data_IF_363981438843
#
_entry.id   IF_363981438843
#
_cell.length_a   1.000
_cell.length_b   1.000
_cell.length_c   1.000
_cell.angle_alpha   90.00
_cell.angle_beta   90.00
_cell.angle_gamma   90.00
#
_symmetry.space_group_name_H-M   'P 1'
#
loop_
_entity.id
_entity.type
_entity.pdbx_description
1 polymer ?
#
# COMPACT_ATOMS: atom_id res chain seq x y z
N UNK A 1 -87.20 -3.11 -16.68
CA UNK A 1 -87.07 -3.92 -18.18
C UNK A 1 -85.46 -3.90 -19.09
N UNK A 2 -85.02 -5.26 -19.72
CA UNK A 2 -83.41 -4.74 -19.88
C UNK A 2 -83.39 -4.00 -21.35
N UNK A 3 -82.02 -3.85 -21.73
CA UNK A 3 -81.26 -3.50 -22.79
C UNK A 3 -80.62 -2.20 -23.01
N UNK A 4 -79.19 -2.02 -22.98
CA UNK A 4 -78.49 -2.55 -23.59
C UNK A 4 -77.62 -1.45 -25.03
N UNK A 5 -76.13 -1.29 -24.92
CA UNK A 5 -75.31 -0.97 -26.03
C UNK A 5 -74.80 0.29 -25.90
N UNK A 6 -73.16 0.70 -26.13
CA UNK A 6 -72.52 -0.72 -26.93
C UNK A 6 -71.02 0.46 -26.64
N UNK A 7 -69.91 -0.98 -26.40
CA UNK A 7 -68.89 -0.24 -26.04
C UNK A 7 -67.89 -0.01 -27.72
N UNK A 8 -66.85 0.51 -27.41
CA UNK A 8 -66.28 1.00 -29.25
C UNK A 8 -64.56 0.53 -28.35
N UNK A 9 -64.41 -0.08 -29.27
CA UNK A 9 -62.58 -0.61 -28.56
C UNK A 9 -62.47 0.40 -29.20
N UNK A 10 -60.87 0.88 -28.70
CA UNK A 10 -59.53 1.65 -29.60
C UNK A 10 -58.63 0.87 -29.47
N UNK A 11 -57.93 0.55 -30.58
CA UNK A 11 -57.16 -0.85 -31.02
C UNK A 11 -55.74 -0.90 -30.17
N UNK A 12 -55.73 -1.49 -29.64
CA UNK A 12 -53.50 -2.00 -29.19
C UNK A 12 -53.10 -2.51 -30.89
N UNK A 13 -51.85 -1.44 -30.83
CA UNK A 13 -50.43 -1.47 -31.49
C UNK A 13 -49.63 -2.31 -30.82
N UNK A 14 -48.76 -2.90 -30.81
CA UNK A 14 -47.70 -2.90 -29.64
C UNK A 14 -46.82 -2.80 -30.32
N UNK A 15 -46.48 -1.67 -29.19
CA UNK A 15 -44.52 -1.25 -29.74
C UNK A 15 -43.93 -1.88 -28.83
N UNK A 16 -42.74 -2.45 -29.42
CA UNK A 16 -41.60 -3.12 -29.16
C UNK A 16 -40.95 -2.96 -27.75
N UNK A 17 -41.47 -3.80 -26.92
CA UNK A 17 -39.83 -3.50 -25.47
C UNK A 17 -38.69 -3.67 -25.87
N UNK A 18 -37.94 -2.71 -25.10
CA UNK A 18 -36.71 -2.84 -25.62
C UNK A 18 -36.23 -3.90 -24.20
N UNK A 19 -35.86 -4.76 -24.34
CA UNK A 19 -35.39 -5.61 -23.18
C UNK A 19 -33.47 -5.14 -23.35
N UNK A 20 -33.53 -3.80 -22.38
CA UNK A 20 -32.03 -4.01 -21.92
C UNK A 20 -32.74 -3.97 -20.27
N UNK A 21 -31.73 -4.71 -19.82
CA UNK A 21 -31.50 -4.75 -18.25
C UNK A 21 -31.47 -3.25 -17.63
N UNK A 22 -32.37 -3.47 -16.37
CA UNK A 22 -32.02 -1.59 -15.71
C UNK A 22 -30.47 -1.76 -15.10
N UNK A 23 -29.65 -0.86 -15.74
CA UNK A 23 -28.47 -0.93 -14.92
C UNK A 23 -28.68 -0.24 -13.40
N UNK A 24 -28.09 -1.36 -12.68
CA UNK A 24 -27.56 -0.96 -10.91
C UNK A 24 -28.76 0.62 -10.20
N UNK A 25 -30.26 -0.27 -9.56
CA UNK A 25 -31.15 0.58 -9.34
C UNK A 25 -30.78 0.61 -8.17
N UNK A 26 -30.52 2.37 -7.69
CA UNK A 26 -30.17 3.28 -6.73
C UNK A 26 -30.97 3.35 -5.60
N UNK A 27 -30.71 2.56 -4.61
CA UNK A 27 -32.04 2.42 -3.59
C UNK A 27 -31.80 4.09 -2.51
N UNK A 28 -33.43 4.37 -2.63
CA UNK A 28 -33.21 5.51 -1.78
C UNK A 28 -34.39 5.58 -0.63
N UNK A 29 -34.14 6.21 0.68
CA UNK A 29 -35.00 6.39 1.81
C UNK A 29 -35.24 7.40 2.18
N UNK A 30 -35.85 7.35 2.88
CA UNK A 30 -37.27 8.63 3.64
C UNK A 30 -36.72 8.64 5.10
N UNK A 31 -36.14 9.97 5.86
CA UNK A 31 -35.68 10.00 6.83
C UNK A 31 -36.28 10.05 8.11
N UNK A 32 -36.44 8.77 8.96
CA UNK A 32 -36.86 8.69 10.00
C UNK A 32 -37.67 7.67 10.23
N UNK A 33 -38.47 6.72 9.43
CA UNK A 33 -38.96 5.50 9.94
C UNK A 33 -38.08 3.99 10.80
N UNK A 34 -38.66 4.11 11.82
CA UNK A 34 -38.44 2.68 12.35
C UNK A 34 -39.86 2.05 12.07
N UNK A 35 -39.66 0.70 11.48
CA UNK A 35 -40.67 -0.08 11.25
C UNK A 35 -41.49 -0.14 10.03
N UNK A 36 -40.63 -1.56 9.36
CA UNK A 36 -41.74 -2.36 8.32
C UNK A 36 -42.08 -1.94 6.77
N UNK A 37 -40.76 -2.81 6.26
CA UNK A 37 -41.29 -2.52 4.78
C UNK A 37 -40.48 -1.50 3.87
N UNK A 38 -39.31 -1.90 3.40
CA UNK A 38 -38.56 -0.42 2.12
C UNK A 38 -39.28 -0.48 1.34
N UNK A 39 -39.95 0.81 0.29
CA UNK A 39 -40.46 0.37 -0.83
C UNK A 39 -39.29 1.11 -1.60
N UNK A 40 -38.57 0.46 -2.15
CA UNK A 40 -37.54 0.94 -3.41
C UNK A 40 -38.03 1.58 -4.23
N UNK A 41 -37.52 3.04 -4.79
CA UNK A 41 -37.81 4.17 -5.28
C UNK A 41 -37.01 4.45 -6.36
N UNK A 42 -36.79 4.67 -7.69
CA UNK A 42 -36.18 4.69 -9.26
C UNK A 42 -35.54 5.99 -8.79
N UNK A 43 -34.63 6.54 -9.49
CA UNK A 43 -33.70 7.46 -9.19
C UNK A 43 -34.57 8.97 -9.81
N UNK A 44 -35.97 8.63 -10.48
CA UNK A 44 -36.75 9.60 -10.97
C UNK A 44 -37.61 10.07 -10.55
N UNK A 45 -38.05 9.30 -9.06
CA UNK A 45 -38.90 9.62 -8.45
C UNK A 45 -38.54 9.84 -6.61
N UNK A 46 -37.21 10.58 -7.02
CA UNK A 46 -36.27 11.24 -5.73
C UNK A 46 -37.44 12.26 -5.57
N UNK A 47 -37.92 12.18 -3.99
CA UNK A 47 -38.01 13.89 -3.37
C UNK A 47 -37.45 14.48 -2.98
N UNK A 48 -37.25 16.00 -2.41
CA UNK A 48 -36.27 16.43 -1.78
C UNK A 48 -35.99 15.96 -0.73
N UNK A 49 -36.92 15.45 0.40
CA UNK A 49 -36.08 14.66 1.50
C UNK A 49 -35.37 13.19 1.52
N UNK A 50 -35.58 12.79 0.23
CA UNK A 50 -34.70 11.53 0.11
C UNK A 50 -33.75 11.18 -0.23
N UNK A 51 -32.47 10.48 1.10
CA UNK A 51 -30.99 10.04 0.91
C UNK A 51 -30.68 9.20 0.29
N UNK A 52 -29.69 8.86 -0.55
CA UNK A 52 -29.11 8.03 -1.39
C UNK A 52 -28.36 7.34 -0.15
N UNK A 53 -28.58 5.94 0.04
CA UNK A 53 -28.36 5.43 1.22
C UNK A 53 -27.09 4.19 0.63
N UNK A 54 -27.22 4.61 -0.96
CA UNK A 54 -25.58 3.39 -1.74
C UNK A 54 -24.70 4.42 -1.94
N UNK A 55 -24.81 5.14 -2.23
CA UNK A 55 -24.11 5.97 -2.44
C UNK A 55 -23.94 7.72 -1.81
N UNK A 56 -23.60 7.18 -0.13
CA UNK A 56 -23.53 8.73 0.48
C UNK A 56 -22.54 9.22 0.19
N UNK A 57 -23.07 10.96 0.13
CA UNK A 57 -21.81 12.12 0.29
C UNK A 57 -22.01 12.76 1.43
N UNK A 58 -20.65 12.94 1.58
CA UNK A 58 -20.41 14.30 2.77
C UNK A 58 -21.50 15.50 2.45
N UNK A 59 -21.90 16.19 3.35
CA UNK A 59 -22.70 17.44 3.13
C UNK A 59 -22.08 18.42 2.16
N UNK A 60 -20.44 18.41 2.34
CA UNK A 60 -19.96 18.99 1.22
C UNK A 60 -19.92 18.73 -0.07
N UNK A 61 -20.79 17.73 -0.20
CA UNK A 61 -20.54 16.72 -1.67
C UNK A 61 -19.30 16.48 -2.46
N UNK A 62 -18.16 16.86 -1.71
CA UNK A 62 -16.93 16.72 -2.53
C UNK A 62 -16.20 15.13 -1.79
N UNK A 63 -16.84 14.74 -0.93
CA UNK A 63 -16.05 13.29 -0.57
C UNK A 63 -17.35 11.83 -0.13
N UNK A 64 -16.58 11.24 -0.31
CA UNK A 64 -16.91 9.87 0.64
C UNK A 64 -17.36 10.17 1.94
N UNK A 65 -18.04 10.13 3.05
CA UNK A 65 -18.64 9.97 4.58
C UNK A 65 -17.51 8.52 4.71
N UNK A 66 -16.90 8.74 5.65
CA UNK A 66 -16.05 7.70 6.68
C UNK A 66 -16.27 8.08 8.40
N UNK A 67 -16.17 9.33 8.44
CA UNK A 67 -16.36 9.31 10.06
C UNK A 67 -17.96 10.04 10.55
N UNK A 68 -17.99 9.89 11.94
CA UNK A 68 -19.24 9.78 12.31
C UNK A 68 -18.94 10.12 14.18
N UNK A 69 -19.73 9.93 14.53
CA UNK A 69 -19.87 9.86 16.12
C UNK A 69 -19.36 8.03 16.55
N UNK A 70 -18.34 8.22 17.39
CA UNK A 70 -18.26 6.31 18.36
C UNK A 70 -19.57 5.81 18.07
N UNK A 71 -19.80 4.48 16.94
CA UNK A 71 -20.51 3.44 16.99
C UNK A 71 -21.96 3.97 16.12
N UNK A 72 -21.65 5.20 15.35
CA UNK A 72 -22.43 5.98 14.63
C UNK A 72 -22.08 5.99 13.54
N UNK A 73 -23.02 6.38 12.40
CA UNK A 73 -22.46 6.45 10.89
C UNK A 73 -22.06 7.23 10.68
N UNK A 74 -21.47 6.82 9.85
CA UNK A 74 -20.42 8.00 8.69
C UNK A 74 -21.25 9.04 7.59
N UNK A 75 -21.11 9.60 8.05
CA UNK A 75 -21.64 11.19 7.78
C UNK A 75 -21.21 12.45 7.28
N UNK A 76 -19.71 12.23 7.60
CA UNK A 76 -18.72 13.37 7.09
C UNK A 76 -17.15 12.76 6.50
N UNK A 77 -16.65 13.54 5.53
CA UNK A 77 -15.57 13.18 4.86
C UNK A 77 -14.35 13.44 5.76
N UNK A 78 -13.11 13.05 5.26
CA UNK A 78 -11.94 13.29 5.98
C UNK A 78 -11.87 14.88 6.33
N UNK A 79 -12.49 15.97 5.48
CA UNK A 79 -11.97 17.31 6.14
C UNK A 79 -13.14 17.93 6.25
N UNK A 80 -14.17 17.30 6.25
CA UNK A 80 -15.17 18.14 6.86
C UNK A 80 -15.93 17.37 8.61
N UNK A 81 -14.98 16.61 9.13
CA UNK A 81 -14.87 15.87 10.56
C UNK A 81 -14.51 17.03 11.50
N UNK A 82 -15.11 16.25 12.50
CA UNK A 82 -14.65 17.41 13.38
C UNK A 82 -14.17 16.35 14.67
N UNK A 83 -13.20 17.32 15.62
CA UNK A 83 -12.64 16.72 16.62
C UNK A 83 -13.21 15.41 17.63
N UNK A 84 -14.75 15.76 17.63
CA UNK A 84 -15.33 14.58 18.32
C UNK A 84 -15.70 13.72 17.31
N UNK A 85 -15.31 13.23 15.93
CA UNK A 85 -15.91 12.14 15.18
C UNK A 85 -14.92 11.27 14.72
N UNK A 86 -14.65 10.44 14.60
CA UNK A 86 -13.54 9.23 14.46
C UNK A 86 -14.30 8.49 12.77
N UNK A 87 -13.18 7.14 12.57
CA UNK A 87 -13.16 7.10 11.46
C UNK A 87 -14.04 6.09 12.02
N UNK A 88 -15.39 5.98 11.23
CA UNK A 88 -16.57 4.64 12.22
C UNK A 88 -16.54 3.24 10.99
N UNK A 89 -15.91 3.99 9.36
CA UNK A 89 -15.96 2.91 8.10
C UNK A 89 -14.53 1.81 8.39
N UNK A 90 -13.61 2.38 8.99
CA UNK A 90 -12.66 1.60 8.61
C UNK A 90 -12.13 0.51 10.26
N UNK A 91 -12.12 -0.53 10.50
CA UNK A 91 -11.83 -1.13 11.45
C UNK A 91 -10.16 -0.60 12.06
N UNK A 92 -10.09 -0.21 13.42
CA UNK A 92 -9.13 -0.19 13.63
C UNK A 92 -8.66 -1.93 14.23
N UNK A 93 -7.36 -1.89 14.60
CA UNK A 93 -6.35 -3.17 14.96
C UNK A 93 -6.40 -3.16 16.53
N UNK A 94 -7.42 -4.75 16.92
CA UNK A 94 -8.04 -5.12 18.52
C UNK A 94 -6.70 -4.64 19.30
N UNK A 95 -5.74 -4.77 18.88
CA UNK A 95 -4.64 -4.70 19.87
C UNK A 95 -4.46 -2.87 20.24
N UNK A 96 -5.26 -2.12 20.09
CA UNK A 96 -5.25 -0.80 20.56
C UNK A 96 -4.48 0.13 19.74
N UNK A 97 -3.15 -0.29 18.72
CA UNK A 97 -2.27 0.50 18.00
C UNK A 97 -3.05 1.49 17.13
N UNK A 98 -4.03 1.29 16.66
CA UNK A 98 -4.71 2.25 16.38
C UNK A 98 -4.18 2.29 14.16
N UNK A 99 -3.72 1.14 14.31
CA UNK A 99 -3.90 0.91 12.60
C UNK A 99 -5.18 0.18 12.13
N UNK A 100 -5.38 0.62 11.08
CA UNK A 100 -6.27 0.25 9.99
C UNK A 100 -6.48 -0.96 9.58
N UNK A 101 -6.98 -2.01 9.85
CA UNK A 101 -7.16 -3.35 9.58
C UNK A 101 -8.15 -3.73 8.20
N UNK A 102 -7.76 -4.54 7.36
CA UNK A 102 -8.86 -5.21 6.33
C UNK A 102 -8.95 -6.52 7.07
N UNK A 103 -10.12 -7.20 7.31
CA UNK A 103 -10.45 -8.50 8.55
C UNK A 103 -9.48 -9.68 8.10
N UNK A 104 -8.43 -9.64 7.65
CA UNK A 104 -7.65 -11.15 7.11
C UNK A 104 -7.05 -11.57 8.42
N UNK A 105 -6.86 -10.71 9.17
CA UNK A 105 -5.76 -11.08 10.46
C UNK A 105 -6.65 -11.35 12.09
N UNK A 106 -7.79 -11.85 12.20
CA UNK A 106 -8.42 -11.78 12.91
C UNK A 106 -8.63 -10.30 13.67
N UNK A 107 -8.90 -9.48 13.00
CA UNK A 107 -9.13 -8.37 13.58
C UNK A 107 -7.67 -7.76 14.00
N UNK A 108 -6.51 -8.10 13.89
CA UNK A 108 -5.24 -7.35 14.22
C UNK A 108 -4.56 -7.32 13.06
N UNK A 109 -3.69 -5.79 12.89
CA UNK A 109 -2.75 -6.16 11.86
C UNK A 109 -1.94 -6.70 12.11
N UNK A 110 -0.95 -6.60 10.71
CA UNK A 110 -0.08 -7.66 10.65
C UNK A 110 1.07 -7.69 11.47
N UNK A 111 2.05 -6.37 11.99
CA UNK A 111 2.71 -6.78 13.43
C UNK A 111 2.22 -7.21 14.46
N UNK A 112 1.17 -6.66 14.83
CA UNK A 112 0.06 -7.44 16.21
C UNK A 112 -0.13 -8.78 16.40
N UNK A 113 -0.60 -9.19 14.92
CA UNK A 113 -0.90 -10.59 15.11
C UNK A 113 0.59 -11.27 14.89
N UNK A 114 1.25 -11.30 13.93
CA UNK A 114 2.93 -11.55 14.40
C UNK A 114 3.06 -12.20 15.63
N UNK A 115 2.78 -11.22 16.60
CA UNK A 115 3.76 -11.15 17.79
C UNK A 115 2.37 -11.99 18.64
N UNK A 116 1.51 -11.80 18.30
CA UNK A 116 -0.06 -12.35 19.32
C UNK A 116 -0.37 -14.04 18.60
N UNK A 117 0.56 -14.14 18.09
CA UNK A 117 0.10 -15.49 16.95
C UNK A 117 1.22 -15.82 16.63
N UNK A 118 2.53 -16.33 17.29
CA UNK A 118 3.79 -16.32 16.26
C UNK A 118 3.07 -18.02 15.29
N UNK A 119 2.32 -18.53 15.98
CA UNK A 119 2.63 -20.20 15.20
C UNK A 119 1.49 -20.24 14.67
N UNK A 120 1.07 -19.10 13.84
CA UNK A 120 0.23 -18.85 12.84
C UNK A 120 0.95 -18.92 11.37
N UNK A 121 0.53 -19.44 10.23
CA UNK A 121 1.25 -19.15 9.25
C UNK A 121 1.73 -18.01 8.87
N UNK A 122 1.08 -17.32 8.78
CA UNK A 122 1.40 -15.76 8.46
C UNK A 122 2.49 -15.16 9.09
N UNK A 123 2.62 -15.56 10.99
CA UNK A 123 3.45 -15.13 11.88
C UNK A 123 4.59 -15.55 11.50
N UNK A 124 4.89 -17.53 10.88
CA UNK A 124 6.05 -17.54 10.80
C UNK A 124 6.87 -17.36 9.51
N UNK A 125 5.63 -17.12 8.76
CA UNK A 125 6.23 -16.28 7.43
C UNK A 125 6.51 -14.82 7.19
N UNK A 126 6.47 -13.92 8.16
CA UNK A 126 6.69 -13.03 8.74
C UNK A 126 7.67 -12.50 8.14
N UNK A 127 8.22 -11.78 7.59
CA UNK A 127 9.70 -10.78 7.12
C UNK A 127 10.79 -11.60 6.85
N UNK A 128 10.40 -12.79 6.38
CA UNK A 128 11.49 -13.84 6.60
C UNK A 128 12.43 -13.39 4.86
N UNK A 129 12.40 -13.08 4.09
CA UNK A 129 13.30 -12.28 3.01
C UNK A 129 14.34 -11.03 3.59
N UNK A 130 13.50 -10.12 4.19
CA UNK A 130 14.11 -9.13 4.74
C UNK A 130 15.04 -9.27 6.16
N UNK A 131 14.88 -10.63 6.94
CA UNK A 131 15.76 -11.58 7.70
C UNK A 131 16.83 -12.03 6.86
N UNK A 132 16.40 -12.79 5.88
CA UNK A 132 17.82 -13.42 5.20
C UNK A 132 18.73 -12.16 4.96
N UNK A 133 18.20 -10.98 4.12
CA UNK A 133 18.73 -9.80 3.63
C UNK A 133 19.90 -9.08 5.06
N UNK A 134 19.00 -8.81 6.09
CA UNK A 134 19.57 -8.32 7.15
C UNK A 134 20.46 -9.49 8.03
N UNK A 135 20.71 -10.46 7.99
CA UNK A 135 21.23 -11.45 8.59
C UNK A 135 22.71 -11.69 7.86
N UNK A 136 22.38 -11.52 6.49
CA UNK A 136 23.64 -11.30 5.75
C UNK A 136 24.40 -10.33 5.80
N UNK A 137 23.92 -9.12 5.73
CA UNK A 137 24.80 -7.90 5.84
C UNK A 137 25.87 -8.15 7.33
N UNK A 138 24.41 -8.16 8.08
CA UNK A 138 25.23 -8.41 9.64
C UNK A 138 26.49 -9.60 9.59
N UNK A 139 26.18 -10.39 9.02
CA UNK A 139 27.59 -11.81 8.65
C UNK A 139 28.68 -10.44 7.87
N UNK A 140 28.36 -10.19 7.23
CA UNK A 140 29.30 -9.37 6.23
C UNK A 140 30.66 -8.45 7.13
N UNK A 141 30.17 -8.15 7.76
CA UNK A 141 30.77 -7.44 9.02
C UNK A 141 31.41 -6.10 8.51
N UNK A 142 30.72 -5.34 7.29
CA UNK A 142 31.12 -4.06 6.61
C UNK A 142 30.62 -2.73 7.10
N UNK A 143 29.73 -2.67 8.30
CA UNK A 143 28.77 -1.78 8.88
C UNK A 143 29.52 -1.73 9.66
N UNK A 144 29.49 0.21 10.46
CA UNK A 144 30.92 0.50 11.06
C UNK A 144 30.38 0.08 12.32
N UNK A 145 30.86 -0.34 13.28
CA UNK A 145 31.04 -0.43 14.72
C UNK A 145 30.24 0.98 15.82
N UNK A 146 29.06 1.10 15.30
CA UNK A 146 28.77 2.44 15.79
C UNK A 146 27.28 2.64 16.19
N UNK A 147 27.10 3.26 17.23
CA UNK A 147 25.84 3.75 17.69
C UNK A 147 24.74 4.34 16.44
N UNK A 148 25.21 4.68 15.73
CA UNK A 148 24.69 5.24 14.47
C UNK A 148 24.31 4.39 13.50
N UNK A 149 24.35 2.55 13.62
CA UNK A 149 23.65 1.84 12.79
C UNK A 149 22.35 1.31 13.71
N UNK A 150 21.40 1.55 12.53
CA UNK A 150 19.90 1.08 13.09
C UNK A 150 19.54 0.09 12.06
N UNK A 151 18.96 -0.99 13.22
CA UNK A 151 18.26 -1.83 12.19
C UNK A 151 16.54 -2.21 12.74
N UNK A 152 15.32 -2.26 11.79
CA UNK A 152 13.82 -2.19 11.90
C UNK A 152 13.93 -1.27 13.32
N UNK A 153 14.40 0.53 13.17
CA UNK A 153 14.43 0.80 14.50
C UNK A 153 13.83 2.55 14.11
N UNK A 154 12.69 3.21 15.22
CA UNK A 154 12.77 4.75 14.81
C UNK A 154 14.17 5.46 14.60
N UNK A 155 14.34 6.33 13.92
CA UNK A 155 15.75 6.84 13.95
C UNK A 155 15.47 7.87 15.11
N UNK A 156 16.25 8.31 16.08
CA UNK A 156 16.88 8.69 17.07
C UNK A 156 16.49 9.91 17.04
N UNK A 157 15.53 11.04 17.27
CA UNK A 157 15.23 12.67 17.30
C UNK A 157 14.15 12.92 15.97
N UNK A 158 14.04 11.97 14.82
CA UNK A 158 13.17 11.71 13.96
C UNK A 158 12.17 12.03 14.46
N UNK A 159 10.90 13.22 13.70
CA UNK A 159 9.73 13.45 13.82
C UNK A 159 8.66 12.41 13.35
N UNK A 160 8.89 11.66 12.30
CA UNK A 160 8.49 10.72 11.54
C UNK A 160 8.59 9.41 12.73
N UNK A 161 7.56 8.13 12.01
CA UNK A 161 7.71 6.67 12.89
C UNK A 161 8.09 6.05 12.16
N UNK A 162 9.10 6.39 10.71
CA UNK A 162 9.32 6.21 9.94
C UNK A 162 10.63 4.84 10.53
N UNK A 163 10.82 3.42 9.77
CA UNK A 163 11.77 2.56 10.23
C UNK A 163 12.08 1.98 8.87
N UNK A 164 13.59 2.31 8.27
CA UNK A 164 14.09 1.56 7.18
C UNK A 164 14.66 0.40 7.88
N UNK A 165 14.65 -0.90 6.86
CA UNK A 165 15.47 -1.81 7.26
C UNK A 165 17.32 -1.93 7.74
N UNK A 166 17.94 -0.76 7.47
CA UNK A 166 18.92 -0.49 8.16
C UNK A 166 19.26 0.54 7.63
N UNK A 167 19.42 1.19 8.77
CA UNK A 167 19.97 2.70 8.16
C UNK A 167 21.73 2.91 9.31
N UNK A 168 22.35 3.53 8.25
CA UNK A 168 23.62 4.09 8.68
C UNK A 168 23.89 5.56 8.52
N UNK A 169 24.16 6.35 10.02
CA UNK A 169 24.80 7.57 9.59
C UNK A 169 26.08 7.62 9.76
N UNK A 170 26.76 7.85 8.68
CA UNK A 170 28.48 7.81 8.59
C UNK A 170 29.15 9.55 8.52
N UNK A 171 28.18 10.24 9.19
CA UNK A 171 28.77 11.75 9.73
C UNK A 171 28.36 12.58 8.10
N UNK A 172 28.91 11.99 7.12
CA UNK A 172 29.31 13.18 6.14
C UNK A 172 27.54 12.73 5.40
N UNK A 173 26.98 11.94 5.17
CA UNK A 173 25.72 11.42 5.07
C UNK A 173 25.06 10.11 4.90
N UNK A 174 24.00 9.88 4.99
CA UNK A 174 23.26 8.78 5.53
C UNK A 174 23.21 7.81 4.32
N UNK A 175 23.20 6.06 4.49
CA UNK A 175 22.89 5.25 3.81
C UNK A 175 21.76 4.42 4.52
N UNK A 176 20.56 4.23 3.37
CA UNK A 176 19.71 3.80 4.05
C UNK A 176 19.06 2.52 3.25
N UNK A 177 19.23 1.11 3.37
CA UNK A 177 19.03 -0.04 2.92
C UNK A 177 17.50 -0.73 3.05
N UNK A 178 16.75 -0.57 1.96
CA UNK A 178 15.59 -1.39 1.95
C UNK A 178 15.44 -2.72 0.85
N UNK A 179 15.06 -4.17 1.83
CA UNK A 179 14.56 -4.77 1.03
C UNK A 179 13.39 -4.99 0.44
N UNK A 180 13.38 -4.84 -0.31
CA UNK A 180 11.53 -4.58 -1.27
C UNK A 180 11.36 -6.14 -2.07
N UNK A 181 10.42 -6.66 -1.47
CA UNK A 181 9.45 -7.18 -1.49
C UNK A 181 8.82 -7.34 -2.99
N UNK A 182 8.42 -7.67 -3.82
CA UNK A 182 8.02 -7.87 -5.10
C UNK A 182 7.76 -6.26 -6.00
N UNK A 183 8.78 -5.68 -5.66
CA UNK A 183 9.56 -4.74 -6.16
C UNK A 183 8.94 -2.97 -5.68
N UNK A 184 7.84 -3.38 -4.59
CA UNK A 184 6.91 -2.10 -4.54
C UNK A 184 6.93 -1.10 -5.41
N UNK A 185 6.12 -2.15 -6.24
CA UNK A 185 5.32 -1.86 -7.41
C UNK A 185 4.53 -0.30 -7.78
N UNK A 186 5.23 0.71 -8.13
CA UNK A 186 4.71 2.08 -8.70
C UNK A 186 3.53 2.64 -7.97
N UNK A 187 2.58 2.07 -7.63
CA UNK A 187 1.28 2.49 -7.06
C UNK A 187 1.40 3.77 -5.64
N UNK A 188 2.54 3.82 -5.17
CA UNK A 188 2.96 4.30 -3.61
C UNK A 188 3.67 5.73 -3.83
N UNK A 189 4.14 5.66 -5.81
CA UNK A 189 4.96 6.87 -5.72
C UNK A 189 5.04 8.25 -5.10
N UNK A 190 3.70 8.44 -4.56
CA UNK A 190 3.15 9.88 -3.54
C UNK A 190 3.92 9.61 -1.99
N UNK A 191 3.70 8.31 -1.77
CA UNK A 191 3.54 8.13 -0.23
C UNK A 191 5.38 7.99 -0.34
N UNK A 192 6.22 7.28 -1.30
CA UNK A 192 7.39 7.09 -1.32
C UNK A 192 8.02 8.41 -1.33
N UNK A 193 7.99 9.10 -2.15
CA UNK A 193 8.97 10.39 -2.26
C UNK A 193 8.70 11.25 -0.87
N UNK A 194 6.88 11.68 -0.11
CA UNK A 194 6.77 12.06 1.06
C UNK A 194 7.80 11.11 1.79
N UNK A 195 7.55 10.09 2.05
CA UNK A 195 8.82 9.29 3.24
C UNK A 195 10.00 9.36 2.77
N UNK A 196 10.33 9.57 1.99
CA UNK A 196 11.79 10.26 1.31
C UNK A 196 12.37 11.62 1.69
N UNK A 197 11.50 12.11 1.47
CA UNK A 197 11.59 13.67 2.12
C UNK A 197 11.93 13.69 3.55
N UNK A 198 10.73 13.43 4.38
CA UNK A 198 10.32 13.02 5.70
C UNK A 198 11.81 12.25 6.45
N UNK A 199 12.08 11.37 6.09
CA UNK A 199 13.57 10.87 6.56
C UNK A 199 14.98 11.54 6.15
N UNK A 200 14.92 12.19 4.84
CA UNK A 200 15.80 13.05 4.72
C UNK A 200 16.14 14.51 5.57
N UNK A 201 14.40 15.01 6.36
CA UNK A 201 14.79 16.01 6.97
C UNK A 201 14.88 15.70 8.40
N UNK A 202 14.14 14.15 8.63
CA UNK A 202 15.08 13.90 9.78
C UNK A 202 16.45 12.93 10.19
N UNK A 203 17.15 12.92 9.03
CA UNK A 203 18.71 13.03 8.86
C UNK A 203 19.39 14.70 8.97
N UNK A 204 18.38 15.85 9.29
CA UNK A 204 18.83 17.10 9.44
C UNK A 204 19.92 17.48 7.91
N UNK A 205 18.97 17.30 7.01
CA UNK A 205 19.11 17.54 5.46
C UNK A 205 20.73 17.24 4.77
N UNK A 206 21.35 15.73 5.97
CA UNK A 206 22.88 15.03 5.28
C UNK A 206 22.27 14.86 3.85
N UNK A 207 23.10 14.53 2.56
CA UNK A 207 22.99 13.64 1.73
C UNK A 207 22.67 12.65 1.84
N UNK A 208 21.39 11.88 1.41
CA UNK A 208 21.18 10.55 1.96
C UNK A 208 20.88 9.26 0.26
N UNK A 209 21.41 8.56 0.38
CA UNK A 209 21.53 6.77 -0.32
C UNK A 209 20.77 6.10 0.27
N UNK A 210 19.86 6.03 -0.67
CA UNK A 210 18.53 4.82 -0.66
C UNK A 210 18.79 3.75 -1.68
N UNK A 211 19.40 2.36 -0.67
CA UNK A 211 19.72 1.44 -1.66
C UNK A 211 18.62 0.53 -1.39
N UNK A 212 18.07 0.12 -2.52
CA UNK A 212 17.28 -0.92 -2.68
C UNK A 212 17.46 -2.59 -2.98
N UNK A 213 16.92 -3.21 -2.89
CA UNK A 213 17.31 -4.20 -3.32
C UNK A 213 16.17 -5.38 -3.31
N UNK A 214 15.87 -5.95 -4.79
CA UNK A 214 14.83 -6.90 -4.80
C UNK A 214 15.28 -8.19 -4.83
N UNK A 215 14.78 -8.92 -3.50
CA UNK A 215 14.71 -10.76 -3.45
C UNK A 215 14.70 -11.28 -4.68
N UNK A 216 13.05 -10.51 -5.25
CA UNK A 216 12.15 -11.52 -6.15
C UNK A 216 12.39 -11.51 -7.63
N UNK A 217 11.75 -12.19 -8.13
CA UNK A 217 11.66 -12.11 -10.00
C UNK A 217 11.53 -10.86 -10.79
N UNK A 218 13.07 -10.54 -11.33
CA UNK A 218 12.95 -9.35 -12.69
C UNK A 218 13.23 -9.78 -14.03
N UNK A 219 12.61 -8.94 -14.70
CA UNK A 219 13.37 -8.56 -15.80
C UNK A 219 14.21 -7.78 -16.04
N UNK A 220 15.67 -7.91 -16.92
CA UNK A 220 16.51 -6.82 -16.71
C UNK A 220 16.28 -5.94 -17.79
N UNK A 221 17.19 -4.86 -18.15
CA UNK A 221 16.93 -3.61 -18.89
C UNK A 221 17.03 -4.68 -20.28
N UNK A 222 17.73 -5.53 -20.47
CA UNK A 222 17.74 -6.14 -21.61
C UNK A 222 16.75 -7.36 -22.53
N UNK A 223 15.75 -7.56 -21.45
CA UNK A 223 14.08 -8.50 -21.28
C UNK A 223 14.76 -9.80 -20.58
N UNK A 224 15.90 -10.10 -20.45
CA UNK A 224 16.09 -10.81 -19.96
C UNK A 224 15.55 -11.43 -18.46
N UNK A 225 15.02 -12.56 -18.38
CA UNK A 225 14.42 -12.50 -16.79
C UNK A 225 14.94 -13.37 -15.92
N UNK A 226 15.14 -13.31 -14.82
CA UNK A 226 15.81 -13.77 -13.57
C UNK A 226 14.74 -13.69 -12.32
N UNK A 227 15.04 -15.47 -12.08
CA UNK A 227 13.95 -16.06 -10.97
C UNK A 227 14.40 -15.40 -10.04
N UNK A 228 13.27 -15.71 -8.93
CA UNK A 228 13.58 -14.96 -7.25
C UNK A 228 14.37 -15.74 -6.66
N UNK A 229 15.00 -15.42 -5.55
CA UNK A 229 16.31 -15.95 -4.73
C UNK A 229 15.43 -16.96 -3.71
N UNK A 230 13.80 -16.78 -4.18
CA UNK A 230 13.26 -17.79 -3.01
C UNK A 230 12.54 -18.34 -3.79
N UNK A 231 11.75 -19.90 -2.65
CA UNK A 231 10.62 -20.21 -2.89
C UNK A 231 10.13 -20.48 -2.28
N UNK A 232 8.66 -21.26 -2.47
CA UNK A 232 8.12 -21.93 -1.08
C UNK A 232 8.57 -22.98 -0.72
N UNK A 233 8.23 -23.69 0.09
CA UNK A 233 8.29 -25.07 0.18
C UNK A 233 7.02 -25.71 0.44
N UNK A 234 6.65 -27.10 1.24
CA UNK A 234 5.38 -27.51 1.04
C UNK A 234 4.73 -26.78 2.20
N UNK A 235 5.06 -26.04 3.25
CA UNK A 235 4.37 -25.81 4.40
C UNK A 235 4.22 -24.15 3.79
N UNK A 236 4.76 -23.76 2.90
CA UNK A 236 4.40 -22.06 2.44
C UNK A 236 5.74 -21.44 3.29
N UNK A 237 6.64 -21.63 3.31
CA UNK A 237 7.48 -20.93 4.26
C UNK A 237 8.72 -20.50 2.92
N UNK A 238 9.16 -19.41 2.95
CA UNK A 238 10.01 -18.89 1.60
C UNK A 238 11.30 -19.72 2.24
N UNK A 239 12.02 -19.91 1.19
CA UNK A 239 13.25 -20.60 1.53
C UNK A 239 13.88 -20.13 0.42
N UNK A 240 15.67 -20.06 0.24
CA UNK A 240 16.71 -19.64 -0.52
C UNK A 240 16.03 -20.69 -1.71
N UNK A 241 16.33 -20.84 -2.94
CA UNK A 241 16.10 -21.17 -3.96
C UNK A 241 17.08 -21.96 -4.48
N UNK A 242 18.08 -20.89 -4.70
CA UNK A 242 19.72 -21.40 -5.23
C UNK A 242 20.28 -20.32 -4.18
N UNK A 243 21.30 -21.33 -3.72
CA UNK A 243 22.20 -20.32 -2.72
C UNK A 243 23.24 -19.57 -2.93
N UNK A 244 23.90 -20.28 -4.74
CA UNK A 244 24.60 -19.83 -5.61
C UNK A 244 24.68 -18.00 -6.42
N UNK A 245 23.10 -18.20 -6.64
CA UNK A 245 22.27 -16.68 -6.96
C UNK A 245 22.21 -15.70 -6.22
N UNK A 246 21.58 -16.01 -5.04
CA UNK A 246 21.02 -15.33 -3.64
C UNK A 246 22.78 -14.56 -3.36
N UNK A 247 23.63 -15.54 -3.07
CA UNK A 247 25.13 -14.79 -2.49
C UNK A 247 25.50 -14.07 -4.06
N UNK A 248 25.22 -14.27 -5.20
CA UNK A 248 25.90 -13.62 -6.39
C UNK A 248 24.93 -12.39 -6.15
N UNK A 249 24.05 -12.44 -5.71
CA UNK A 249 23.32 -11.24 -5.73
C UNK A 249 23.43 -10.48 -4.76
N UNK A 250 24.05 -10.60 -3.11
CA UNK A 250 24.49 -10.39 -2.26
C UNK A 250 25.39 -9.31 -2.15
N UNK A 251 26.38 -10.34 -2.96
CA UNK A 251 27.60 -9.84 -3.35
C UNK A 251 28.03 -8.38 -4.26
N UNK A 252 27.00 -8.63 -5.02
CA UNK A 252 27.03 -6.81 -5.49
C UNK A 252 26.16 -5.60 -4.96
N UNK A 253 25.47 -6.40 -4.05
CA UNK A 253 24.56 -5.40 -2.45
C UNK A 253 25.74 -5.10 -2.04
N UNK A 254 26.80 -5.41 -1.62
CA UNK A 254 27.25 -5.38 -0.33
C UNK A 254 28.43 -4.38 -1.08
N UNK A 255 29.20 -4.84 -2.34
CA UNK A 255 29.75 -3.88 -2.88
C UNK A 255 29.08 -2.62 -3.34
N UNK A 256 27.69 -2.90 -3.64
CA UNK A 256 27.45 -1.07 -3.83
C UNK A 256 27.23 -0.89 -2.44
N UNK A 257 26.58 -1.19 -1.49
CA UNK A 257 26.57 -0.72 0.04
C UNK A 257 27.74 -0.17 0.67
N UNK A 258 29.24 -0.68 0.45
CA UNK A 258 30.81 -0.33 0.42
C UNK A 258 31.20 0.62 0.25
N UNK A 259 30.71 0.57 -1.02
CA UNK A 259 30.58 2.67 -2.20
C UNK A 259 29.85 3.08 -1.81
N UNK A 260 28.90 3.37 -1.20
CA UNK A 260 27.79 4.43 -0.48
C UNK A 260 28.46 4.76 0.54
N UNK A 261 28.71 3.53 1.47
CA UNK A 261 29.55 3.78 2.89
C UNK A 261 30.79 4.66 3.12
N UNK A 262 31.43 4.48 2.13
CA UNK A 262 32.75 5.29 1.54
C UNK A 262 32.63 6.38 0.73
N UNK A 263 31.52 6.52 0.29
CA UNK A 263 31.97 8.26 -1.23
C UNK A 263 30.21 9.01 -0.40
N UNK A 264 30.58 9.82 -0.44
CA UNK A 264 29.59 11.40 -0.03
C UNK A 264 28.69 11.28 -1.28
N UNK A 265 27.26 11.11 -1.74
CA UNK A 265 26.59 11.62 -2.88
C UNK A 265 26.53 12.65 -3.81
N UNK A 266 27.07 12.81 -5.41
CA UNK A 266 26.83 14.13 -5.44
C UNK A 266 25.30 15.08 -5.32
N UNK A 267 24.14 14.26 -4.95
CA UNK A 267 23.27 14.74 -5.19
C UNK A 267 22.64 14.78 -3.50
N UNK A 268 21.52 15.45 -3.14
CA UNK A 268 21.02 15.57 -1.53
C UNK A 268 20.08 14.08 -1.57
N UNK A 269 19.89 13.20 -2.40
CA UNK A 269 18.83 12.20 -1.93
C UNK A 269 19.23 11.29 -3.37
N UNK A 270 20.19 10.53 -2.93
CA UNK A 270 20.04 9.70 -4.39
C UNK A 270 19.41 8.02 -4.06
N UNK A 271 19.07 7.28 -5.39
CA UNK A 271 18.29 6.27 -5.19
C UNK A 271 19.20 5.53 -5.89
N UNK A 272 19.29 4.40 -5.62
CA UNK A 272 19.58 3.17 -6.64
C UNK A 272 19.00 1.70 -6.57
N UNK A 273 18.29 1.21 -7.33
CA UNK A 273 17.57 -0.02 -7.45
C UNK A 273 18.76 -0.85 -8.07
N UNK A 274 18.76 -2.30 -6.95
CA UNK A 274 19.15 -3.10 -7.32
C UNK A 274 18.31 -4.41 -7.42
N UNK A 275 18.36 -4.83 -8.97
CA UNK A 275 17.97 -6.53 -9.47
C UNK A 275 16.03 -5.83 -9.89
N UNK A 276 15.91 -4.53 -10.45
CA UNK A 276 14.44 -4.13 -10.41
C UNK A 276 14.70 -4.61 -11.98
N UNK A 277 13.03 -4.67 -12.45
CA UNK A 277 12.80 -4.70 -13.55
C UNK A 277 13.40 -3.08 -14.59
N UNK A 278 13.46 -3.33 -15.68
CA UNK A 278 14.37 -2.82 -16.31
C UNK A 278 15.24 -1.71 -15.95
N UNK A 279 15.91 -2.47 -14.93
CA UNK A 279 16.75 -1.71 -14.37
C UNK A 279 18.29 -2.90 -15.16
N UNK A 280 19.72 -2.15 -15.51
CA UNK A 280 20.78 -2.59 -15.13
C UNK A 280 21.83 -2.88 -14.06
N UNK A 281 22.13 -3.82 -13.75
CA UNK A 281 22.74 -4.27 -12.15
C UNK A 281 24.57 -4.35 -12.35
N UNK A 282 24.98 -4.11 -13.81
CA UNK A 282 26.06 -4.74 -14.18
C UNK A 282 27.22 -3.18 -14.05
N UNK A 283 26.67 -2.47 -14.31
CA UNK A 283 26.93 -1.06 -14.61
C UNK A 283 28.00 -0.51 -13.25
N UNK A 284 29.55 -0.55 -13.46
CA UNK A 284 30.41 0.17 -12.83
C UNK A 284 30.42 1.35 -13.01
N UNK A 285 29.23 2.18 -13.58
CA UNK A 285 28.81 3.50 -13.40
C UNK A 285 27.77 4.18 -13.24
N UNK A 286 27.07 3.86 -12.11
CA UNK A 286 26.07 4.20 -11.47
C UNK A 286 26.14 5.57 -10.40
N UNK A 287 27.35 6.33 -10.42
CA UNK A 287 27.35 7.49 -10.20
C UNK A 287 27.02 8.57 -11.25
N UNK A 288 25.62 8.87 -11.08
CA UNK A 288 25.01 10.32 -11.64
C UNK A 288 24.14 9.33 -13.19
N UNK A 289 22.49 9.23 -12.63
CA UNK A 289 21.65 9.24 -13.15
C UNK A 289 20.28 8.85 -12.28
N UNK A 290 19.84 9.78 -11.75
CA UNK A 290 18.91 10.06 -11.37
C UNK A 290 17.23 9.26 -12.06
N UNK A 291 16.92 7.74 -11.91
CA UNK A 291 15.92 7.12 -12.39
C UNK A 291 15.39 8.00 -13.73
N UNK A 292 16.41 7.00 -15.36
CA UNK A 292 14.92 7.53 -16.46
C UNK A 292 14.95 5.74 -16.56
N UNK A 293 13.45 5.20 -17.05
CA UNK A 293 12.81 4.69 -17.94
C UNK A 293 13.03 4.97 -18.86
N UNK A 294 13.78 4.10 -20.34
CA UNK A 294 13.60 4.41 -21.24
C UNK A 294 12.09 4.60 -21.43
N UNK A 295 12.23 5.76 -22.34
CA UNK A 295 10.75 5.80 -23.17
C UNK A 295 10.73 4.50 -24.14
N UNK A 296 9.31 4.13 -23.91
CA UNK A 296 9.21 3.20 -25.59
C UNK A 296 9.05 3.68 -26.70
N UNK A 297 9.76 3.83 -27.63
CA UNK A 297 9.68 4.57 -28.72
C UNK A 297 8.43 3.28 -29.40
#
# INVERSE_FOLDING_TARGET
MKWLGRAKNYDLTPGLASNTPPTAATIWHLKGTQGGGFPSFHSNCKTADMVDVVNRRCFCQRGVPSFGLKDGLPTHCAQCKTEAMEDVTHAKCLNGCGTIVQNRNKGYCVRCFVFLFPDEKVSRNYKIKEKHFVDYIKAADILPDTPQVTFDKRLQGGCSARRPDIFVDVYTHTVHSECDENQHSVGSYSCDNKRLMELFQDAGNRPQVQLRFNPDSFTSASGVKHPSCFKYNKTGLPVIRNQAKWEARMKVYLERLTYHLTHVPDWEVTVEHLFYDGFDYHAEDMSGKAGRKRKRT
#
